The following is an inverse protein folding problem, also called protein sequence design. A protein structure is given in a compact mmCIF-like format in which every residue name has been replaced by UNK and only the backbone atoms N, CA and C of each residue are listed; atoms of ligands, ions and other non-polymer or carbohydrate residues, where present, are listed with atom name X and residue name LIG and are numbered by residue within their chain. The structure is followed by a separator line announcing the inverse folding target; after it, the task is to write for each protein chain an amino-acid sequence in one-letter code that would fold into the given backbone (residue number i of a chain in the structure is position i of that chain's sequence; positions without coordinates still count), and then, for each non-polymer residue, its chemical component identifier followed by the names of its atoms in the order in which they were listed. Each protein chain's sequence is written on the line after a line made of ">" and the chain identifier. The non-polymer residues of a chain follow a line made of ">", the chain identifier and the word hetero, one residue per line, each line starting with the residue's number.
data_IF_593512961459
#
_entry.id   IF_593512961459
#
_cell.length_a   1.000
_cell.length_b   1.000
_cell.length_c   1.000
_cell.angle_alpha   90.00
_cell.angle_beta   90.00
_cell.angle_gamma   90.00
#
_symmetry.space_group_name_H-M   'P 1'
#
loop_
_entity.id
_entity.type
_entity.pdbx_description
1 polymer ?
#
# COMPACT_ATOMS: atom_id res chain seq x y z
N UNK A 1 5.76 9.01 -15.25
CA UNK A 1 6.34 10.16 -14.71
C UNK A 1 5.22 10.12 -13.86
N UNK A 2 5.42 10.88 -12.89
CA UNK A 2 4.41 11.42 -11.75
C UNK A 2 3.53 11.47 -11.55
N UNK A 3 2.17 11.60 -11.13
CA UNK A 3 0.86 11.61 -11.13
C UNK A 3 0.96 12.91 -10.09
N UNK A 4 -0.25 13.85 -10.58
CA UNK A 4 -0.15 14.60 -9.48
C UNK A 4 -1.61 15.20 -8.83
N UNK A 5 -2.43 15.50 -7.89
CA UNK A 5 -4.19 16.12 -8.02
C UNK A 5 -3.98 17.34 -7.03
N UNK A 6 -5.18 18.10 -7.76
CA UNK A 6 -5.50 18.82 -6.76
C UNK A 6 -6.31 18.51 -5.59
N UNK A 7 -5.91 19.02 -4.45
CA UNK A 7 -6.73 18.57 -3.33
C UNK A 7 -8.25 19.62 -3.45
N UNK A 8 -8.10 20.32 -3.97
CA UNK A 8 -9.48 21.60 -4.57
C UNK A 8 -10.58 21.00 -5.05
N UNK A 9 -10.27 20.68 -6.16
CA UNK A 9 -11.18 19.91 -7.38
C UNK A 9 -11.11 19.02 -7.56
N UNK A 10 -9.89 17.93 -7.06
CA UNK A 10 -9.87 16.61 -7.78
C UNK A 10 -8.97 16.17 -8.66
N UNK A 11 -9.17 17.39 -9.49
CA UNK A 11 -8.17 17.20 -11.18
C UNK A 11 -6.91 16.68 -10.54
N UNK A 12 -6.78 15.61 -11.38
CA UNK A 12 -4.94 14.75 -11.83
C UNK A 12 -4.62 14.79 -13.12
N UNK A 13 -3.24 15.52 -13.15
CA UNK A 13 -2.43 15.04 -14.09
C UNK A 13 -1.02 14.46 -13.99
N UNK A 14 -0.38 13.93 -15.14
CA UNK A 14 1.01 13.18 -15.34
C UNK A 14 2.24 14.15 -15.66
N UNK A 15 2.97 14.52 -14.94
CA UNK A 15 4.04 15.58 -15.13
C UNK A 15 5.12 15.34 -13.80
N UNK A 16 6.40 15.53 -15.15
CA UNK A 16 7.50 15.14 -14.63
C UNK A 16 7.70 15.95 -13.00
N UNK A 17 8.49 15.05 -12.38
CA UNK A 17 8.51 15.74 -10.86
C UNK A 17 8.91 17.21 -10.48
N UNK A 18 8.07 17.99 -9.93
CA UNK A 18 8.03 19.73 -9.58
C UNK A 18 6.74 19.48 -8.78
N UNK A 19 7.10 21.12 -8.56
CA UNK A 19 5.95 22.15 -7.76
C UNK A 19 4.95 22.09 -8.86
N UNK A 20 3.66 21.89 -8.65
CA UNK A 20 2.62 21.95 -9.61
C UNK A 20 1.64 22.62 -8.72
N UNK A 21 0.72 23.77 -9.59
CA UNK A 21 -0.32 24.46 -8.92
C UNK A 21 -1.37 23.60 -10.09
N UNK A 22 -2.79 23.70 -9.41
CA UNK A 22 -3.73 23.05 -10.42
C UNK A 22 -4.20 24.56 -10.86
N UNK A 23 -4.86 24.10 -12.21
CA UNK A 23 -4.93 25.26 -13.47
C UNK A 23 -6.42 25.63 -13.29
N UNK A 24 -7.00 24.93 -13.12
CA UNK A 24 -8.68 25.33 -12.38
C UNK A 24 -8.99 25.88 -11.31
N UNK A 25 -8.52 25.86 -10.09
CA UNK A 25 -7.95 26.53 -8.92
C UNK A 25 -7.26 27.48 -8.71
N UNK A 26 -6.28 27.58 -9.28
CA UNK A 26 -5.63 28.80 -9.61
C UNK A 26 -4.05 28.62 -8.65
N UNK A 27 -3.33 29.35 -8.45
CA UNK A 27 -1.94 29.21 -7.48
C UNK A 27 -2.50 29.02 -6.16
N UNK A 28 -3.38 29.74 -5.36
CA UNK A 28 -3.77 29.10 -3.94
C UNK A 28 -4.08 27.52 -3.68
N UNK A 29 -4.01 26.48 -5.08
CA UNK A 29 -4.20 25.27 -5.06
C UNK A 29 -3.13 24.31 -5.39
N UNK A 30 -2.33 24.44 -4.59
CA UNK A 30 -1.01 23.30 -4.53
C UNK A 30 -1.09 21.83 -4.58
N UNK A 31 -0.39 21.31 -6.20
CA UNK A 31 -0.85 19.43 -6.73
C UNK A 31 0.06 19.20 -5.83
N UNK A 32 -0.69 17.98 -4.78
CA UNK A 32 -0.27 17.30 -4.46
C UNK A 32 0.14 15.39 -5.13
N UNK A 33 1.64 15.39 -5.04
CA UNK A 33 2.25 14.34 -5.81
C UNK A 33 1.17 12.93 -5.20
N UNK A 34 0.31 12.25 -6.03
CA UNK A 34 -0.34 10.96 -6.14
C UNK A 34 1.03 9.87 -5.87
N UNK A 35 1.10 9.66 -4.68
CA UNK A 35 2.09 8.24 -4.81
C UNK A 35 1.04 7.54 -4.46
N UNK A 36 1.23 6.66 -5.72
CA UNK A 36 0.13 5.67 -6.10
C UNK A 36 1.05 4.22 -6.27
N UNK A 37 1.67 3.62 -5.08
CA UNK A 37 1.65 2.05 -5.64
C UNK A 37 0.41 1.69 -5.32
N UNK A 38 -0.47 1.57 -6.40
CA UNK A 38 -1.84 0.47 -6.19
C UNK A 38 -1.54 -0.69 -5.92
N UNK A 39 -0.10 -0.96 -6.22
CA UNK A 39 0.35 -2.39 -5.90
C UNK A 39 1.04 -2.71 -4.77
N UNK A 40 0.50 -4.09 -4.60
CA UNK A 40 1.26 -4.95 -3.30
C UNK A 40 2.61 -5.07 -3.85
N UNK A 41 3.59 -4.43 -3.37
CA UNK A 41 4.87 -5.09 -3.76
C UNK A 41 6.00 -6.09 -3.67
N UNK A 42 5.47 -6.75 -2.37
CA UNK A 42 5.92 -8.02 -1.44
C UNK A 42 4.90 -8.56 -0.61
N UNK A 43 5.36 -9.72 -0.99
CA UNK A 43 4.24 -10.25 0.81
C UNK A 43 5.38 -11.25 1.52
N UNK A 44 5.58 -11.40 2.57
CA UNK A 44 6.10 -12.44 3.14
C UNK A 44 5.28 -12.88 4.54
N UNK A 45 4.74 -13.79 4.59
CA UNK A 45 3.84 -15.06 5.25
C UNK A 45 4.79 -15.51 6.23
N UNK A 46 4.30 -15.73 7.59
CA UNK A 46 4.76 -16.95 8.88
C UNK A 46 2.92 -17.90 9.39
N UNK A 47 3.00 -18.83 9.61
CA UNK A 47 2.35 -19.24 10.34
C UNK A 47 0.92 -18.16 11.02
N UNK A 48 1.17 -17.50 11.62
CA UNK A 48 0.67 -16.05 12.24
C UNK A 48 0.49 -15.28 11.51
N UNK A 49 1.28 -14.36 10.47
CA UNK A 49 1.53 -13.51 10.12
C UNK A 49 1.23 -13.10 8.79
N UNK A 50 1.12 -11.93 8.16
CA UNK A 50 1.63 -11.29 6.94
C UNK A 50 2.36 -10.15 7.12
N UNK A 51 3.29 -10.02 6.39
CA UNK A 51 3.81 -9.09 5.88
C UNK A 51 3.81 -8.52 4.41
N UNK A 52 3.22 -7.34 4.55
CA UNK A 52 2.97 -6.56 2.69
C UNK A 52 3.54 -5.13 3.05
N UNK A 53 4.18 -5.13 1.81
CA UNK A 53 4.90 -4.17 1.36
C UNK A 53 4.41 -3.38 0.48
N UNK A 54 4.05 -1.85 0.98
CA UNK A 54 3.04 -1.07 0.16
C UNK A 54 4.00 0.52 0.36
N UNK A 55 4.22 0.76 -1.31
CA UNK A 55 4.82 2.30 -1.58
C UNK A 55 6.08 1.64 -0.39
N UNK A 56 6.82 0.84 -0.26
CA UNK A 56 8.50 1.10 0.23
C UNK A 56 8.26 0.62 2.05
N UNK A 57 6.78 1.34 2.75
CA UNK A 57 6.36 0.30 3.62
C UNK A 57 6.15 -0.46 4.07
N UNK A 58 6.29 -1.19 5.31
CA UNK A 58 5.97 -2.95 5.53
C UNK A 58 4.74 -2.42 6.71
N UNK A 59 3.78 -3.43 6.83
CA UNK A 59 1.98 -3.57 6.84
C UNK A 59 2.22 -4.93 7.50
N UNK A 60 2.05 -4.97 8.81
CA UNK A 60 1.39 -6.19 9.11
C UNK A 60 0.28 -6.31 9.33
N UNK A 61 -0.19 -7.80 9.40
CA UNK A 61 -1.79 -8.00 9.57
C UNK A 61 -1.57 -9.49 10.11
N UNK A 62 -2.65 -10.13 10.99
CA UNK A 62 -3.13 -11.40 11.65
C UNK A 62 -4.05 -11.98 10.70
N UNK A 63 -4.10 -12.96 10.03
CA UNK A 63 -5.11 -13.78 9.31
C UNK A 63 -5.89 -14.32 10.07
N UNK A 64 -7.29 -14.59 9.78
CA UNK A 64 -8.46 -15.56 10.66
C UNK A 64 -8.29 -16.89 10.57
N UNK A 65 -7.50 -17.35 9.19
CA UNK A 65 -6.80 -18.64 9.14
C UNK A 65 -5.68 -19.10 9.44
N UNK A 66 -5.26 -20.19 10.37
CA UNK A 66 -4.00 -20.95 10.83
C UNK A 66 -3.45 -21.66 10.01
N UNK A 67 -1.76 -21.19 9.22
CA UNK A 67 -1.55 -22.19 8.72
C UNK A 67 -1.55 -23.71 9.20
N UNK A 68 -1.24 -23.99 10.22
CA UNK A 68 -1.41 -25.00 11.07
C UNK A 68 -2.22 -25.81 11.20
N UNK A 69 -3.37 -25.24 11.19
CA UNK A 69 -4.98 -26.00 11.52
C UNK A 69 -5.77 -25.72 10.14
N UNK A 70 -5.65 -24.93 9.53
CA UNK A 70 -6.85 -24.41 8.11
C UNK A 70 -5.81 -24.31 7.41
N UNK A 71 -4.62 -25.15 6.78
CA UNK A 71 -3.82 -24.73 5.65
C UNK A 71 -4.37 -24.44 4.18
N UNK A 72 -5.30 -25.00 4.06
CA UNK A 72 -5.77 -24.96 2.23
C UNK A 72 -7.02 -22.98 2.41
N UNK A 73 -7.44 -22.84 3.73
CA UNK A 73 -8.00 -21.96 3.62
C UNK A 73 -7.33 -20.79 3.99
N UNK A 74 -5.75 -20.66 4.64
CA UNK A 74 -4.91 -19.76 4.78
C UNK A 74 -4.41 -19.96 3.40
N UNK A 75 -3.82 -20.59 2.70
CA UNK A 75 -3.07 -20.57 1.60
C UNK A 75 -4.14 -19.41 0.55
N UNK A 76 -5.17 -19.97 0.44
CA UNK A 76 -6.54 -18.98 -0.07
C UNK A 76 -6.47 -17.92 0.30
N UNK A 77 -6.54 -17.13 1.53
CA UNK A 77 -6.61 -15.94 1.92
C UNK A 77 -4.94 -15.49 1.40
N UNK A 78 -3.90 -15.95 1.47
CA UNK A 78 -2.58 -15.31 0.70
C UNK A 78 -2.66 -15.31 -0.52
N UNK A 79 -3.38 -16.00 -1.63
CA UNK A 79 -3.46 -15.91 -3.08
C UNK A 79 -4.10 -14.60 -3.21
N UNK A 80 -5.76 -14.85 -2.39
CA UNK A 80 -6.87 -13.33 -2.28
C UNK A 80 -5.79 -12.09 -2.12
N UNK A 81 -4.72 -12.24 -1.18
CA UNK A 81 -3.84 -10.70 -0.82
C UNK A 81 -3.63 -10.49 -2.04
N UNK A 82 -2.50 -11.55 -2.83
CA UNK A 82 -1.59 -11.16 -4.09
C UNK A 82 -2.59 -10.24 -5.08
N UNK A 83 -3.80 -10.63 -5.18
CA UNK A 83 -4.90 -10.39 -6.39
C UNK A 83 -5.59 -8.93 -6.08
N UNK A 84 -5.01 -8.29 -4.36
CA UNK A 84 -6.02 -7.36 -3.98
C UNK A 84 -4.93 -6.06 -4.40
N UNK A 85 -5.87 -4.76 -4.56
CA UNK A 85 -4.81 -3.88 -4.86
C UNK A 85 -4.57 -3.08 -2.77
N UNK A 86 -3.82 -2.37 -2.96
CA UNK A 86 -3.41 -1.58 -1.95
C UNK A 86 -4.53 -1.02 -0.75
N UNK A 87 -5.51 -0.39 -1.60
CA UNK A 87 -6.49 0.19 -0.42
C UNK A 87 -7.33 -1.50 -0.27
N UNK A 88 -7.86 -2.25 -1.13
CA UNK A 88 -8.85 -2.97 -0.79
C UNK A 88 -7.87 -3.59 0.70
N UNK A 89 -6.40 -4.18 0.71
CA UNK A 89 -5.91 -4.74 1.45
C UNK A 89 -6.12 -3.60 3.07
N UNK A 90 -5.71 -2.40 2.94
CA UNK A 90 -5.85 -1.80 3.77
C UNK A 90 -7.35 -1.42 4.70
N UNK A 91 -8.29 -1.35 3.78
CA UNK A 91 -10.12 -1.76 4.13
C UNK A 91 -9.94 -3.02 5.26
N UNK A 92 -9.83 -3.90 4.29
CA UNK A 92 -10.47 -5.25 4.71
C UNK A 92 -9.23 -5.45 5.96
N UNK A 93 -8.00 -5.30 5.41
CA UNK A 93 -6.76 -6.23 7.10
C UNK A 93 -6.92 -5.17 8.04
N UNK A 94 -7.13 -3.95 7.84
CA UNK A 94 -6.77 -3.00 8.91
C UNK A 94 -5.45 -2.92 9.41
N UNK A 95 -4.22 -3.40 8.71
CA UNK A 95 -2.94 -3.64 9.18
C UNK A 95 -2.08 -2.39 10.19
N UNK A 96 -1.43 -2.77 10.36
CA UNK A 96 -0.31 -2.24 11.42
C UNK A 96 0.84 -1.72 10.64
N UNK A 97 1.25 -0.52 10.74
CA UNK A 97 2.22 0.13 9.72
C UNK A 97 3.90 -0.34 10.77
N UNK A 98 4.69 -1.12 10.37
CA UNK A 98 5.54 -1.55 11.13
C UNK A 98 6.91 0.07 11.27
N UNK A 99 7.66 0.12 12.31
CA UNK A 99 8.08 1.03 12.61
C UNK A 99 9.59 0.70 11.14
N UNK A 100 10.65 1.40 11.23
CA UNK A 100 11.55 1.41 10.24
C UNK A 100 12.72 0.75 10.46
N UNK A 101 12.77 0.31 11.80
CA UNK A 101 13.71 -0.19 12.48
C UNK A 101 13.69 -1.80 12.64
N UNK A 102 12.18 -2.27 12.42
CA UNK A 102 11.79 -4.08 12.02
C UNK A 102 11.90 -4.08 10.57
N UNK A 103 12.08 -2.68 9.77
CA UNK A 103 11.71 -3.39 8.35
C UNK A 103 13.24 -4.08 7.98
N UNK A 104 14.51 -4.00 8.94
CA UNK A 104 15.72 -4.26 8.22
C UNK A 104 16.17 -5.64 8.36
N UNK A 105 14.91 -6.25 9.33
CA UNK A 105 14.78 -7.98 9.03
C UNK A 105 14.15 -8.22 8.08
N UNK A 106 12.99 -7.81 7.54
CA UNK A 106 12.04 -8.09 6.42
C UNK A 106 12.52 -7.66 5.10
N UNK A 107 13.52 -6.99 5.23
CA UNK A 107 14.40 -6.72 3.52
C UNK A 107 15.53 -7.57 3.51
N UNK A 108 15.98 -8.46 3.82
CA UNK A 108 16.77 -9.82 4.31
C UNK A 108 16.21 -10.76 3.61
N UNK A 109 14.97 -11.25 3.51
CA UNK A 109 14.21 -11.90 2.45
C UNK A 109 13.66 -11.79 1.93
#
# INVERSE_FOLDING_TARGET
>A
MPLYRCPKCGRVVELPEGAYYCKVCGPSARMVEVVVSDKIQKILVSHDWVWVKIDGKWFETELRHDALYEPEQWVNEIIYIQRMNAEEFIEKYRPHELAKEYWGNAEKY
#
